data_IF_168390931881
#
_entry.id   IF_168390931881
#
_cell.length_a   1.000
_cell.length_b   1.000
_cell.length_c   1.000
_cell.angle_alpha   90.00
_cell.angle_beta   90.00
_cell.angle_gamma   90.00
#
_symmetry.space_group_name_H-M   'P 1'
#
loop_
_entity.id
_entity.type
_entity.pdbx_description
1 polymer ?
#
# COMPACT_ATOMS: atom_id res chain seq x y z
N UNK A 1 7.38 -33.54 -39.73
CA UNK A 1 7.07 -32.49 -39.21
C UNK A 1 7.13 -32.47 -38.13
N UNK A 2 8.48 -31.52 -37.25
CA UNK A 2 8.62 -31.76 -35.74
C UNK A 2 7.23 -30.91 -34.71
N UNK A 3 6.75 -31.34 -34.36
CA UNK A 3 5.78 -30.97 -33.35
C UNK A 3 7.15 -28.91 -32.79
N UNK A 4 6.67 -28.60 -32.77
CA UNK A 4 6.56 -27.62 -32.12
C UNK A 4 6.17 -27.79 -30.34
N UNK A 5 6.75 -28.34 -29.27
CA UNK A 5 6.36 -29.15 -28.07
C UNK A 5 6.34 -28.18 -27.32
N UNK A 6 6.48 -26.63 -27.36
CA UNK A 6 6.69 -25.77 -26.19
C UNK A 6 5.79 -24.40 -27.12
N UNK A 7 5.20 -23.76 -26.54
CA UNK A 7 4.82 -22.41 -26.35
C UNK A 7 5.13 -21.43 -26.41
N UNK A 8 5.47 -20.85 -27.38
CA UNK A 8 6.61 -19.75 -27.63
C UNK A 8 6.10 -18.63 -26.66
N UNK A 9 6.65 -17.82 -25.65
CA UNK A 9 6.51 -16.77 -24.31
C UNK A 9 7.60 -16.08 -24.28
N UNK A 10 7.70 -15.05 -24.36
CA UNK A 10 8.73 -13.65 -24.39
C UNK A 10 8.96 -13.77 -22.84
N UNK A 11 8.52 -14.51 -21.67
CA UNK A 11 8.20 -14.46 -20.20
C UNK A 11 8.52 -15.74 -19.87
N UNK A 12 9.01 -16.48 -20.41
CA UNK A 12 9.99 -17.57 -20.25
C UNK A 12 10.53 -17.68 -19.36
N UNK A 13 11.16 -16.80 -18.87
CA UNK A 13 12.69 -16.26 -18.21
C UNK A 13 12.20 -15.36 -17.00
N UNK A 14 11.19 -15.31 -16.48
CA UNK A 14 10.97 -14.10 -15.40
C UNK A 14 11.12 -15.02 -14.03
N UNK A 15 11.56 -14.32 -13.34
CA UNK A 15 11.90 -14.38 -11.64
C UNK A 15 11.53 -13.25 -10.89
N UNK A 16 11.72 -13.57 -9.82
CA UNK A 16 11.05 -12.72 -8.80
C UNK A 16 12.80 -12.09 -8.15
N UNK A 17 13.11 -10.89 -8.07
CA UNK A 17 14.33 -10.51 -7.13
C UNK A 17 14.03 -9.79 -5.86
N UNK A 18 13.99 -10.18 -4.51
CA UNK A 18 13.34 -9.03 -3.11
C UNK A 18 14.73 -8.14 -3.32
N UNK A 19 14.16 -6.94 -2.87
CA UNK A 19 15.06 -5.83 -2.81
C UNK A 19 15.96 -5.99 -1.44
N UNK A 20 16.91 -5.00 -1.84
CA UNK A 20 17.74 -5.60 -0.40
C UNK A 20 17.39 -4.65 0.77
N UNK A 21 17.76 -5.73 1.98
CA UNK A 21 17.17 -4.65 3.65
C UNK A 21 17.16 -2.75 3.52
N UNK A 22 18.18 -2.39 3.01
CA UNK A 22 18.31 -1.14 3.02
C UNK A 22 16.75 -0.53 1.89
N UNK A 23 16.34 -1.01 1.27
CA UNK A 23 15.62 -0.74 0.02
C UNK A 23 14.17 -0.94 0.56
N UNK A 24 14.18 -1.79 2.02
CA UNK A 24 12.62 -2.30 2.45
C UNK A 24 12.56 -1.15 4.00
N UNK A 25 10.76 -1.11 4.05
CA UNK A 25 10.43 -0.61 4.70
C UNK A 25 10.31 -1.37 6.36
N UNK A 26 10.67 -1.09 7.52
CA UNK A 26 11.05 -1.69 8.32
C UNK A 26 9.73 -0.69 9.87
N UNK A 27 9.95 -1.84 10.92
CA UNK A 27 8.82 -1.17 11.71
C UNK A 27 7.23 -0.82 11.42
N UNK A 28 6.87 -1.42 10.66
CA UNK A 28 5.66 -0.80 10.34
C UNK A 28 4.12 -1.75 10.86
N UNK A 29 3.84 -1.23 11.53
CA UNK A 29 2.43 -1.97 12.17
C UNK A 29 0.90 -2.21 10.95
N UNK A 30 1.21 -3.30 10.23
CA UNK A 30 0.14 -3.74 9.59
C UNK A 30 -0.92 -4.28 9.92
N UNK A 31 -2.01 -3.83 9.86
CA UNK A 31 -3.43 -4.46 10.30
C UNK A 31 -3.63 -6.19 10.30
N UNK A 32 -4.03 -6.12 11.47
CA UNK A 32 -4.17 -8.08 11.52
C UNK A 32 -5.32 -8.11 11.26
N UNK A 33 -6.58 -7.15 10.89
CA UNK A 33 -7.93 -7.25 10.37
C UNK A 33 -8.49 -8.85 9.27
N UNK A 34 -9.08 -9.80 9.72
CA UNK A 34 -9.88 -10.66 9.10
C UNK A 34 -10.81 -10.14 7.74
N UNK A 35 -9.24 -9.45 6.55
CA UNK A 35 -10.20 -9.17 5.32
C UNK A 35 -9.84 -9.71 3.98
N UNK A 36 -9.86 -9.61 3.16
CA UNK A 36 -9.49 -10.44 1.87
C UNK A 36 -8.95 -9.07 1.13
N UNK A 37 -8.86 -8.21 1.16
CA UNK A 37 -8.28 -6.97 0.12
C UNK A 37 -6.64 -7.19 0.53
N UNK A 38 -5.91 -6.28 0.00
CA UNK A 38 -4.17 -6.24 -0.15
C UNK A 38 -3.45 -5.39 0.67
N UNK A 39 -4.52 -4.76 1.60
CA UNK A 39 -3.97 -3.73 2.78
C UNK A 39 -2.62 -2.54 2.08
N UNK A 40 -2.50 -2.34 0.87
CA UNK A 40 -1.70 -1.90 0.52
C UNK A 40 -1.98 -1.25 -0.74
N UNK A 41 -1.51 -0.06 -1.39
CA UNK A 41 -1.54 0.44 -2.64
C UNK A 41 -0.76 1.08 -2.65
N UNK A 42 -0.05 1.32 -3.83
CA UNK A 42 1.05 2.18 -4.31
C UNK A 42 1.21 2.55 -5.82
N UNK A 43 1.38 3.75 -5.61
CA UNK A 43 1.82 4.67 -6.71
C UNK A 43 3.11 5.42 -7.01
N UNK A 44 3.64 6.12 -8.22
CA UNK A 44 4.78 6.55 -8.72
C UNK A 44 5.28 7.39 -7.70
N UNK A 45 4.81 7.75 -6.34
CA UNK A 45 5.60 8.56 -5.61
C UNK A 45 5.34 8.26 -4.02
N UNK A 46 4.27 6.98 -3.88
CA UNK A 46 3.84 7.14 -2.14
C UNK A 46 4.00 5.47 -2.59
N UNK A 47 3.69 4.57 -1.33
CA UNK A 47 3.19 3.85 -0.78
C UNK A 47 2.34 3.75 0.48
N UNK A 48 1.33 3.26 0.73
CA UNK A 48 -0.12 3.69 1.61
C UNK A 48 -0.26 1.95 1.92
N UNK A 49 -0.46 1.81 3.51
CA UNK A 49 -0.32 0.72 4.15
C UNK A 49 -1.41 0.84 5.42
N UNK A 50 -2.26 0.04 5.29
CA UNK A 50 -3.36 0.16 6.42
C UNK A 50 -2.93 -0.67 7.77
N UNK A 51 -3.38 0.29 8.81
CA UNK A 51 -2.14 -0.10 9.79
C UNK A 51 -2.96 -0.38 10.64
N UNK A 52 -2.89 -0.99 11.93
CA UNK A 52 -3.55 -1.58 13.49
C UNK A 52 -3.62 0.10 13.97
N UNK A 53 -4.73 0.43 14.04
CA UNK A 53 -5.34 1.57 15.41
C UNK A 53 -5.83 1.23 16.35
N UNK A 54 -5.29 1.73 17.72
CA UNK A 54 -6.04 1.51 18.87
C UNK A 54 -7.25 1.92 19.28
N UNK A 55 -7.69 2.79 18.27
CA UNK A 55 -9.31 3.15 17.79
C UNK A 55 -9.89 3.44 16.10
N UNK A 56 -10.76 2.72 16.01
CA UNK A 56 -11.55 3.36 14.70
C UNK A 56 -10.80 2.87 13.15
N UNK A 57 -10.01 3.18 12.32
CA UNK A 57 -9.46 2.93 11.23
C UNK A 57 -8.38 4.00 10.81
N UNK A 58 -7.20 3.50 10.14
CA UNK A 58 -5.87 4.32 10.00
C UNK A 58 -4.86 3.58 8.84
N UNK A 59 -4.44 4.40 8.87
CA UNK A 59 -3.49 3.83 7.38
C UNK A 59 -2.04 4.59 7.19
N UNK A 60 -1.41 4.01 6.91
CA UNK A 60 0.09 4.79 6.64
C UNK A 60 0.18 5.43 5.05
N UNK A 61 0.80 6.59 5.13
CA UNK A 61 1.35 7.10 3.39
C UNK A 61 3.00 7.38 3.68
N UNK A 62 3.86 6.47 3.06
CA UNK A 62 5.06 7.18 2.69
C UNK A 62 5.57 7.55 1.47
N UNK A 63 6.45 8.06 1.43
CA UNK A 63 7.69 8.68 -0.01
C UNK A 63 8.21 7.13 -0.03
N UNK A 64 8.35 7.07 -1.49
CA UNK A 64 8.88 5.63 -1.97
C UNK A 64 10.61 5.80 -1.60
N UNK A 65 11.07 7.20 -1.51
CA UNK A 65 12.36 7.09 -1.37
C UNK A 65 12.70 7.41 0.03
N UNK A 66 11.75 7.07 1.52
CA UNK A 66 11.71 7.16 2.55
C UNK A 66 12.13 5.55 2.89
N UNK A 67 13.08 4.65 2.70
CA UNK A 67 13.11 3.45 2.90
C UNK A 67 13.77 3.18 4.52
N UNK A 68 13.83 2.38 4.61
CA UNK A 68 14.56 1.94 6.29
C UNK A 68 13.77 1.62 7.41
N UNK A 69 13.20 2.38 8.77
CA UNK A 69 13.01 2.12 10.00
C UNK A 69 12.40 3.43 9.78
N UNK A 70 11.06 3.41 9.73
CA UNK A 70 9.36 4.09 10.09
C UNK A 70 9.20 4.10 11.34
N UNK A 71 9.48 5.86 11.44
CA UNK A 71 9.24 6.73 12.89
C UNK A 71 8.14 5.80 13.78
N UNK A 72 8.16 6.04 14.83
CA UNK A 72 6.83 5.10 16.04
C UNK A 72 5.80 6.14 15.95
N UNK A 73 6.26 7.27 15.97
CA UNK A 73 5.45 8.60 15.71
C UNK A 73 5.19 9.41 14.08
N UNK A 74 5.79 8.39 13.08
CA UNK A 74 5.13 9.10 11.97
C UNK A 74 3.36 9.30 11.75
N UNK A 75 2.73 10.07 11.16
CA UNK A 75 1.22 10.57 11.08
C UNK A 75 0.73 9.60 10.72
N UNK A 76 -0.46 8.66 10.81
CA UNK A 76 -1.20 8.30 9.50
C UNK A 76 -2.34 8.96 9.78
N UNK A 77 -3.04 8.51 8.36
CA UNK A 77 -4.67 8.93 8.01
C UNK A 77 -5.54 8.48 9.28
N UNK A 78 -6.23 9.02 9.88
CA UNK A 78 -6.80 9.17 11.29
C UNK A 78 -8.07 9.77 10.84
N UNK A 79 -9.31 9.05 10.03
CA UNK A 79 -10.60 10.07 10.20
C UNK A 79 -11.65 8.79 9.84
N UNK A 80 -11.24 7.27 9.75
CA UNK A 80 -12.21 6.31 10.24
C UNK A 80 -12.75 6.45 11.33
N UNK A 81 -14.04 5.71 12.00
CA UNK A 81 -14.52 4.97 13.19
C UNK A 81 -14.06 3.95 13.32
N UNK A 82 -14.26 3.06 12.12
CA UNK A 82 -14.08 1.44 12.34
C UNK A 82 -12.87 1.44 11.52
N UNK A 83 -12.55 0.04 11.14
CA UNK A 83 -11.34 -0.65 10.67
C UNK A 83 -11.31 0.19 9.09
N UNK A 84 -10.21 0.02 8.58
CA UNK A 84 -10.30 0.55 7.21
C UNK A 84 -9.81 -1.02 6.43
N UNK A 85 -10.71 -0.99 5.43
CA UNK A 85 -10.88 -2.43 4.75
C UNK A 85 -10.63 -2.28 3.13
N UNK A 86 -10.37 -1.11 3.08
CA UNK A 86 -9.38 -1.12 1.25
C UNK A 86 -8.87 0.34 1.27
N UNK A 87 -8.06 0.60 0.15
CA UNK A 87 -7.12 1.89 -0.40
C UNK A 87 -6.89 1.78 -1.33
N UNK A 88 -6.76 3.14 -2.07
CA UNK A 88 -6.53 2.87 -3.70
C UNK A 88 -6.57 4.06 -4.09
N UNK A 89 -5.21 4.56 -4.99
CA UNK A 89 -4.49 5.70 -5.17
C UNK A 89 -5.98 6.11 -6.69
N UNK A 90 -5.67 7.29 -6.92
CA UNK A 90 -6.66 8.09 -8.07
C UNK A 90 -5.55 7.81 -8.90
N UNK A 91 -5.88 7.36 -10.08
CA UNK A 91 -5.35 6.65 -11.10
C UNK A 91 -5.15 8.11 -12.26
N UNK A 92 -5.31 8.96 -11.62
CA UNK A 92 -5.45 10.52 -12.71
C UNK A 92 -4.44 11.84 -11.46
N UNK A 93 -4.37 10.86 -10.50
CA UNK A 93 -3.75 12.22 -9.57
C UNK A 93 -3.08 11.55 -8.41
N UNK A 94 -1.43 11.53 -8.87
CA UNK A 94 -0.88 10.46 -7.66
C UNK A 94 -0.77 10.86 -6.33
N UNK A 95 -1.37 12.37 -5.69
CA UNK A 95 -1.61 13.38 -4.41
C UNK A 95 -2.82 12.40 -3.82
N UNK A 96 -3.34 11.69 -4.64
CA UNK A 96 -5.07 11.22 -3.90
C UNK A 96 -5.57 10.13 -3.38
N UNK A 97 -5.69 9.81 -3.03
CA UNK A 97 -6.11 8.01 -2.12
C UNK A 97 -7.82 8.00 -1.74
N UNK A 98 -8.48 7.03 -1.88
CA UNK A 98 -9.74 6.62 -1.35
C UNK A 98 -9.36 5.62 -0.03
N UNK A 99 -9.98 5.54 0.78
CA UNK A 99 -10.34 4.58 1.83
C UNK A 99 -11.55 4.43 2.17
N UNK A 100 -11.72 3.07 2.44
CA UNK A 100 -13.27 2.26 2.79
C UNK A 100 -12.96 1.34 4.13
N UNK A 101 -14.05 1.55 4.92
CA UNK A 101 -14.32 1.06 6.23
C UNK A 101 -15.51 0.81 6.17
N UNK A 102 -15.03 0.10 7.81
CA UNK A 102 -16.60 -0.92 8.11
C UNK A 102 -17.37 0.18 8.68
N UNK A 103 -17.21 1.62 8.84
CA UNK A 103 -17.93 2.28 9.59
C UNK A 103 -18.66 3.05 8.35
N UNK A 104 -19.25 2.26 7.29
CA UNK A 104 -19.87 2.20 6.09
C UNK A 104 -19.88 3.48 5.48
N UNK A 105 -18.18 4.22 5.69
CA UNK A 105 -18.09 5.50 4.60
C UNK A 105 -16.62 5.30 3.66
N UNK A 106 -16.46 6.08 2.54
CA UNK A 106 -15.71 6.22 1.60
C UNK A 106 -15.06 7.48 2.26
N UNK A 107 -13.68 8.07 1.85
CA UNK A 107 -13.05 9.05 2.82
C UNK A 107 -12.34 9.23 1.07
N UNK A 108 -11.97 10.56 0.88
CA UNK A 108 -11.03 10.48 -0.48
C UNK A 108 -9.82 11.64 0.31
N UNK A 109 -8.83 11.69 0.26
CA UNK A 109 -7.55 11.93 0.99
C UNK A 109 -6.81 12.93 0.12
N UNK A 110 -6.61 14.06 0.14
CA UNK A 110 -5.29 14.73 -0.79
C UNK A 110 -4.09 14.36 0.22
N UNK A 111 -2.98 14.05 -0.33
CA UNK A 111 -1.95 13.64 0.69
C UNK A 111 -0.76 14.62 -0.05
N UNK A 112 0.26 15.58 0.88
CA UNK A 112 1.49 16.71 0.55
C UNK A 112 2.39 15.83 -0.30
N UNK A 113 2.69 16.72 -1.25
CA UNK A 113 4.01 16.13 -1.63
C UNK A 113 4.86 15.89 -0.63
N UNK A 114 5.40 16.63 0.74
CA UNK A 114 6.10 15.93 1.24
C UNK A 114 5.87 14.40 1.95
N UNK A 115 4.74 13.99 1.48
CA UNK A 115 4.08 12.96 2.20
C UNK A 115 3.47 13.26 3.40
N UNK A 116 3.23 12.15 4.59
CA UNK A 116 2.83 12.51 5.76
C UNK A 116 3.98 11.56 6.63
#
# INVERSE_FOLDING_TARGET
>A
MSRQVVRSSKFRHVFGQPAKADQCYEDVRVSQTTWDSGFCAVNPKFMALICEASGGGAFLVLPLGKTGRVDKNVPLVCGHTAPVLDIAWCPHNDNVIASGSEDCTVMVWEIPDGGL
#
